data_IF_719801764279
#
_entry.id   IF_719801764279
#
_cell.length_a   1.000
_cell.length_b   1.000
_cell.length_c   1.000
_cell.angle_alpha   90.00
_cell.angle_beta   90.00
_cell.angle_gamma   90.00
#
_symmetry.space_group_name_H-M   'P 1'
#
loop_
_entity.id
_entity.type
_entity.pdbx_description
1 polymer ?
#
# COMPACT_ATOMS: atom_id res chain seq x y z
N UNK A 1 -9.13 20.67 -1.11
CA UNK A 1 -10.29 19.68 -0.58
C UNK A 1 -9.76 19.25 0.56
N UNK A 2 -10.76 18.35 1.41
CA UNK A 2 -10.25 17.78 3.03
C UNK A 2 -10.17 16.33 2.33
N UNK A 3 -8.51 16.23 2.29
CA UNK A 3 -7.91 14.66 2.81
C UNK A 3 -7.75 14.10 3.65
N UNK A 4 -8.37 12.66 3.73
CA UNK A 4 -7.85 11.74 4.78
C UNK A 4 -6.92 11.07 4.64
N UNK A 5 -5.94 11.02 5.39
CA UNK A 5 -4.48 10.50 5.26
C UNK A 5 -4.35 9.78 6.66
N UNK A 6 -5.28 8.11 6.17
CA UNK A 6 -4.83 7.02 6.89
C UNK A 6 -3.54 6.50 6.77
N UNK A 7 -2.89 6.53 7.92
CA UNK A 7 -1.81 5.88 8.34
C UNK A 7 -1.56 4.95 9.46
N UNK A 8 -0.35 4.25 9.70
CA UNK A 8 0.02 4.20 10.89
C UNK A 8 0.79 4.74 11.59
N UNK A 9 0.17 5.37 12.87
CA UNK A 9 1.28 6.59 13.72
C UNK A 9 3.03 5.97 13.27
N UNK A 10 3.55 4.77 13.51
CA UNK A 10 5.06 4.98 13.54
C UNK A 10 5.55 4.20 11.91
N UNK A 11 4.42 4.76 10.69
CA UNK A 11 4.59 4.54 9.34
C UNK A 11 5.77 5.18 9.10
N UNK A 12 6.91 5.13 8.74
CA UNK A 12 8.28 5.77 8.19
C UNK A 12 7.91 7.26 6.75
N UNK A 13 8.36 7.46 6.58
CA UNK A 13 8.07 8.99 5.22
C UNK A 13 6.66 9.18 5.93
N UNK A 14 5.85 9.39 6.63
CA UNK A 14 4.44 9.90 6.72
C UNK A 14 4.42 11.31 6.46
N UNK A 15 5.49 11.76 7.27
CA UNK A 15 5.67 13.69 7.00
C UNK A 15 5.70 13.89 5.51
N UNK A 16 6.69 13.14 4.67
CA UNK A 16 6.77 13.58 3.37
C UNK A 16 5.47 13.30 2.41
N UNK A 17 5.01 11.88 2.70
CA UNK A 17 3.75 11.85 2.27
C UNK A 17 2.93 13.01 2.46
N UNK A 18 2.36 13.34 3.73
CA UNK A 18 1.89 14.62 4.07
C UNK A 18 2.14 15.57 3.27
N UNK A 19 3.08 16.18 3.25
CA UNK A 19 3.68 17.16 2.54
C UNK A 19 3.41 17.03 1.21
N UNK A 20 3.58 16.09 0.42
CA UNK A 20 3.16 16.01 -1.30
C UNK A 20 1.41 16.03 -1.39
N UNK A 21 0.67 15.36 -0.26
CA UNK A 21 -0.64 15.58 -0.10
C UNK A 21 -1.19 17.01 0.22
N UNK A 22 -0.18 18.00 0.93
CA UNK A 22 -0.85 19.19 1.36
C UNK A 22 -0.14 20.12 0.35
N UNK A 23 0.75 19.82 -0.88
CA UNK A 23 1.29 20.72 -1.70
C UNK A 23 0.14 21.46 -2.37
N UNK A 24 -1.48 21.34 -2.63
CA UNK A 24 -1.64 22.45 -3.78
C UNK A 24 -2.92 23.28 -2.95
N UNK A 25 -2.63 23.59 -1.02
CA UNK A 25 -3.44 23.98 -0.37
C UNK A 25 -4.76 23.35 0.11
N UNK A 26 -4.50 21.81 -0.17
CA UNK A 26 -5.91 21.08 0.77
C UNK A 26 -5.46 20.76 1.69
N UNK A 27 -6.52 21.05 2.88
CA UNK A 27 -6.09 20.46 4.18
C UNK A 27 -6.18 18.80 4.20
N UNK A 28 -4.97 18.28 4.83
CA UNK A 28 -4.90 17.15 5.36
C UNK A 28 -4.97 16.86 6.68
N UNK A 29 -5.99 15.60 7.17
CA UNK A 29 -5.99 15.20 8.29
C UNK A 29 -5.24 14.01 8.09
N UNK A 30 -4.40 13.89 8.97
CA UNK A 30 -3.62 12.43 9.84
C UNK A 30 -4.34 11.80 10.47
N UNK A 31 -4.64 10.36 10.15
CA UNK A 31 -5.74 9.85 11.28
C UNK A 31 -5.53 7.97 11.31
N UNK A 32 -5.09 7.54 12.33
CA UNK A 32 -4.76 6.10 13.11
C UNK A 32 -5.50 5.12 13.58
N UNK A 33 -6.92 5.89 13.47
CA UNK A 33 -7.81 5.23 14.44
C UNK A 33 -9.04 4.79 13.22
N UNK A 34 -9.94 3.85 13.30
CA UNK A 34 -10.73 3.12 12.76
C UNK A 34 -11.68 4.39 12.32
N UNK A 35 -12.03 4.07 11.31
CA UNK A 35 -12.89 5.49 10.53
C UNK A 35 -14.36 5.20 10.52
N UNK A 36 -15.36 6.13 10.97
CA UNK A 36 -16.66 5.88 11.06
C UNK A 36 -17.47 7.07 10.02
N UNK A 37 -18.67 6.76 9.45
CA UNK A 37 -18.84 7.62 8.52
C UNK A 37 -19.84 9.05 9.43
N UNK A 38 -20.00 9.18 10.56
CA UNK A 38 -20.28 10.26 11.46
C UNK A 38 -18.53 10.74 11.28
N UNK A 39 -17.55 10.58 11.50
CA UNK A 39 -16.17 11.29 11.16
C UNK A 39 -15.90 11.72 10.03
N UNK A 40 -16.30 11.26 9.01
CA UNK A 40 -16.12 11.56 7.72
C UNK A 40 -17.24 12.67 7.67
N UNK A 41 -18.21 12.68 7.92
CA UNK A 41 -19.27 13.99 7.74
C UNK A 41 -18.58 15.12 8.51
N UNK A 42 -18.57 15.10 9.57
CA UNK A 42 -17.90 15.98 10.75
C UNK A 42 -16.83 16.70 10.50
N UNK A 43 -15.98 15.92 9.65
CA UNK A 43 -14.97 16.68 8.90
C UNK A 43 -14.50 17.14 7.60
N UNK A 44 -15.99 16.79 7.00
CA UNK A 44 -16.23 17.36 5.60
C UNK A 44 -15.16 16.71 4.46
N UNK A 45 -14.96 15.10 4.70
CA UNK A 45 -13.99 14.72 3.68
C UNK A 45 -14.35 14.12 2.69
N UNK A 46 -13.60 14.78 1.62
CA UNK A 46 -13.24 14.91 0.20
C UNK A 46 -13.02 13.99 -0.36
N UNK A 47 -11.66 12.82 0.00
CA UNK A 47 -10.87 12.09 -0.77
C UNK A 47 -9.81 11.36 0.61
N UNK A 48 -9.89 10.16 0.22
CA UNK A 48 -8.85 9.01 1.55
C UNK A 48 -8.18 8.96 0.26
N UNK A 49 -6.73 9.45 1.27
CA UNK A 49 -5.73 8.66 1.07
C UNK A 49 -5.05 7.57 2.07
N UNK A 50 -4.99 6.33 1.54
CA UNK A 50 -4.29 5.03 2.36
C UNK A 50 -2.75 4.29 2.23
N UNK A 51 -1.76 4.95 3.31
CA UNK A 51 -0.73 4.11 3.52
C UNK A 51 -0.40 3.50 4.69
N UNK A 52 -0.56 2.11 4.80
CA UNK A 52 -0.11 1.55 6.23
C UNK A 52 -1.07 1.83 6.90
N UNK A 53 -2.56 1.66 6.52
CA UNK A 53 -3.55 1.08 7.48
C UNK A 53 -4.49 0.21 7.62
N UNK A 54 -4.48 -0.03 9.22
CA UNK A 54 -4.89 -1.50 9.45
C UNK A 54 -6.38 -1.49 9.36
N UNK A 55 -6.94 -0.57 9.59
CA UNK A 55 -8.39 -1.31 9.39
C UNK A 55 -8.67 -1.11 7.98
N UNK A 56 -9.96 -2.14 7.73
CA UNK A 56 -10.71 -2.38 5.97
C UNK A 56 -12.12 -1.22 6.28
N UNK A 57 -12.11 -0.40 5.08
CA UNK A 57 -13.07 0.58 5.40
C UNK A 57 -14.27 0.07 4.59
N UNK A 58 -15.37 -0.03 5.13
CA UNK A 58 -16.95 -0.36 4.71
C UNK A 58 -17.08 0.41 3.34
N UNK A 59 -18.13 -0.40 2.80
CA UNK A 59 -18.77 0.35 1.55
C UNK A 59 -19.24 1.61 1.63
N UNK A 60 -20.08 1.39 2.99
CA UNK A 60 -20.64 2.54 2.67
C UNK A 60 -19.40 4.08 2.88
N UNK A 61 -18.16 3.55 3.95
CA UNK A 61 -16.97 4.83 3.45
C UNK A 61 -16.69 5.46 2.07
N UNK A 62 -16.84 4.31 1.43
CA UNK A 62 -15.96 4.74 0.57
C UNK A 62 -16.88 5.22 -0.47
N UNK A 63 -18.46 4.69 -0.81
CA UNK A 63 -19.54 5.60 -1.29
C UNK A 63 -19.64 7.18 -0.76
N UNK A 64 -19.36 7.23 0.54
CA UNK A 64 -19.63 9.48 1.14
C UNK A 64 -18.63 9.53 0.39
N UNK A 65 -16.99 9.58 0.21
CA UNK A 65 -15.86 9.99 -0.87
C UNK A 65 -16.64 9.99 -2.13
N UNK A 66 -17.56 8.98 -2.98
CA UNK A 66 -17.88 9.04 -3.76
C UNK A 66 -16.60 8.38 -4.49
N UNK A 67 -16.26 7.02 -4.42
CA UNK A 67 -15.08 6.01 -4.67
C UNK A 67 -13.55 7.01 -4.77
N UNK A 68 -13.34 8.30 -4.43
CA UNK A 68 -12.49 9.02 -4.07
C UNK A 68 -11.09 8.62 -2.91
N UNK A 69 -11.27 7.22 -2.80
CA UNK A 69 -10.58 6.69 -2.27
C UNK A 69 -8.94 5.72 -2.85
N UNK A 70 -7.98 5.97 -2.46
CA UNK A 70 -6.64 5.86 -3.16
C UNK A 70 -5.89 4.73 -1.93
N UNK A 71 -5.43 3.62 -1.81
CA UNK A 71 -4.67 2.85 -0.95
C UNK A 71 -3.37 2.58 -2.05
N UNK A 72 -2.07 2.78 -1.41
CA UNK A 72 -1.17 2.47 -1.67
C UNK A 72 -0.46 0.68 -1.19
N UNK A 73 -0.05 -0.09 -1.96
CA UNK A 73 0.38 -1.35 -1.54
C UNK A 73 2.03 -1.72 -2.32
N UNK A 74 2.80 -2.28 -1.66
CA UNK A 74 3.52 -2.82 -1.67
C UNK A 74 4.02 -3.86 -2.60
N UNK A 75 3.53 -4.02 -3.53
CA UNK A 75 3.41 -5.03 -4.58
C UNK A 75 3.38 -4.62 -6.32
N UNK A 76 3.44 -5.28 -6.92
CA UNK A 76 3.04 -5.11 -8.90
C UNK A 76 1.18 -6.24 -8.32
N UNK A 77 0.45 -5.21 -8.26
CA UNK A 77 -1.43 -5.90 -7.99
C UNK A 77 -1.60 -6.40 -9.48
N UNK A 78 -1.90 -7.82 -9.48
CA UNK A 78 -2.51 -8.47 -9.05
C UNK A 78 -2.14 -9.36 -8.19
N UNK A 79 -0.57 -9.23 -7.84
CA UNK A 79 0.53 -10.25 -7.32
C UNK A 79 0.16 -9.76 -5.68
N UNK A 80 0.23 -10.69 -4.77
CA UNK A 80 0.76 -10.48 -3.23
C UNK A 80 0.05 -9.55 -2.88
N UNK A 81 -1.78 -10.08 -3.30
CA UNK A 81 -2.73 -8.93 -2.28
C UNK A 81 -2.69 -9.52 -0.77
N UNK A 82 -3.10 -8.33 0.32
CA UNK A 82 -3.09 -8.47 1.26
C UNK A 82 -1.81 -8.08 2.02
N UNK A 83 -1.98 -8.98 3.51
CA UNK A 83 -0.33 -8.47 4.47
C UNK A 83 1.40 -8.70 3.62
N UNK A 84 1.70 -7.95 4.16
CA UNK A 84 3.17 -8.13 3.72
C UNK A 84 3.78 -8.40 2.89
N UNK A 85 3.05 -7.53 2.12
CA UNK A 85 3.09 -7.80 -0.12
C UNK A 85 4.90 -8.04 -0.72
N UNK A 86 5.44 -7.23 0.24
CA UNK A 86 7.01 -7.37 -0.32
C UNK A 86 7.83 -8.60 0.04
N UNK A 87 7.75 -8.79 1.06
CA UNK A 87 8.12 -10.01 1.71
C UNK A 87 7.42 -11.33 0.81
N UNK A 88 6.07 -11.36 0.08
CA UNK A 88 5.51 -12.34 -0.26
C UNK A 88 6.27 -11.97 -1.90
N UNK A 89 6.36 -11.60 -2.57
CA UNK A 89 6.96 -11.29 -3.91
C UNK A 89 8.13 -11.89 -4.11
N UNK A 90 8.94 -11.65 -3.08
CA UNK A 90 10.56 -12.51 -2.68
C UNK A 90 10.07 -13.86 -2.83
N UNK A 91 8.94 -13.77 -1.67
CA UNK A 91 8.82 -15.65 -1.33
C UNK A 91 8.53 -16.43 -2.36
N UNK A 92 7.39 -15.78 -3.05
CA UNK A 92 6.53 -16.68 -4.39
C UNK A 92 7.44 -16.28 -5.66
N UNK A 93 8.62 -15.64 -5.60
CA UNK A 93 9.22 -15.33 -6.80
C UNK A 93 8.55 -14.24 -7.94
N UNK A 94 7.59 -13.76 -7.45
CA UNK A 94 7.30 -12.26 -8.43
C UNK A 94 8.56 -11.04 -8.69
N UNK A 95 7.57 -10.18 -9.58
CA UNK A 95 8.14 -9.21 -9.53
C UNK A 95 7.80 -8.04 -8.35
N UNK A 96 8.98 -7.26 -7.83
CA UNK A 96 8.78 -6.62 -6.73
C UNK A 96 8.00 -5.36 -7.34
N UNK A 97 7.36 -4.69 -6.61
CA UNK A 97 6.70 -3.06 -6.55
C UNK A 97 5.82 -2.61 -5.80
N UNK A 98 5.55 -1.24 -6.21
CA UNK A 98 4.53 -0.69 -5.60
C UNK A 98 3.11 -0.32 -6.50
N UNK A 99 2.19 -0.51 -6.00
CA UNK A 99 0.82 -0.10 -6.86
C UNK A 99 -0.39 0.52 -5.66
N UNK A 100 -0.03 2.00 -6.54
CA UNK A 100 -1.39 3.02 -6.19
C UNK A 100 -2.91 2.23 -7.05
N UNK A 101 -3.99 2.08 -6.19
CA UNK A 101 -4.79 1.65 -6.78
C UNK A 101 -6.54 2.21 -5.88
N UNK A 102 -7.43 2.31 -6.49
CA UNK A 102 -8.93 2.94 -5.76
C UNK A 102 -8.84 1.53 -4.60
N UNK A 103 -9.47 2.25 -3.83
CA UNK A 103 -10.21 1.67 -2.07
C UNK A 103 -11.20 0.76 -3.03
N UNK A 104 -11.81 -0.47 -2.94
CA UNK A 104 -12.97 -1.28 -3.14
C UNK A 104 -13.66 -1.82 -1.80
N UNK A 105 -14.52 -2.29 -1.82
CA UNK A 105 -14.93 -3.62 -0.71
C UNK A 105 -14.20 -5.29 -0.66
N UNK A 106 -13.46 -4.96 -1.80
CA UNK A 106 -12.82 -6.19 -2.68
C UNK A 106 -11.31 -5.89 -1.73
N UNK A 107 -10.62 -6.37 -0.95
CA UNK A 107 -9.20 -5.96 -0.55
C UNK A 107 -8.56 -6.20 -1.87
N UNK A 108 -8.00 -5.20 -2.04
CA UNK A 108 -6.77 -5.22 -3.01
C UNK A 108 -7.18 -5.16 -4.75
N UNK A 109 -8.37 -5.17 -5.01
CA UNK A 109 -9.21 -5.44 -6.24
C UNK A 109 -9.57 -4.19 -6.69
N UNK A 110 -9.55 -3.18 -6.63
CA UNK A 110 -9.79 -1.99 -7.17
C UNK A 110 -8.68 -1.66 -8.22
N UNK A 111 -9.27 -0.78 -9.09
CA UNK A 111 -8.58 -0.12 -10.61
C UNK A 111 -7.14 -0.27 -10.24
N UNK A 112 -6.23 -0.38 -11.13
CA UNK A 112 -4.59 0.20 -11.01
C UNK A 112 -4.79 2.10 -11.19
N UNK A 113 -3.95 2.61 -10.25
CA UNK A 113 -3.67 4.41 -11.01
C UNK A 113 -2.55 4.36 -11.38
N UNK A 114 -0.94 3.65 -10.86
CA UNK A 114 0.10 3.87 -10.79
C UNK A 114 0.71 2.50 -10.44
N UNK A 115 1.88 2.09 -11.19
CA UNK A 115 2.79 1.08 -10.88
C UNK A 115 3.90 1.40 -11.00
N UNK A 116 4.99 0.49 -10.19
CA UNK A 116 6.26 1.06 -10.32
C UNK A 116 7.04 -0.38 -10.03
N UNK A 117 7.90 -0.73 -10.84
CA UNK A 117 8.72 -2.25 -10.40
C UNK A 117 10.02 -1.53 -9.94
N UNK A 118 9.97 -2.28 -8.55
CA UNK A 118 11.41 -2.07 -7.74
C UNK A 118 12.57 -3.15 -7.95
N UNK A 119 13.39 -2.78 -8.69
CA UNK A 119 14.66 -3.79 -8.23
C UNK A 119 15.38 -4.36 -7.34
N UNK A 120 15.37 -5.53 -7.21
CA UNK A 120 15.92 -6.56 -6.50
C UNK A 120 17.37 -6.70 -6.56
N UNK A 121 18.50 -6.37 -5.76
CA UNK A 121 19.97 -7.23 -6.02
C UNK A 121 20.16 -8.03 -5.01
N UNK A 122 21.28 -9.01 -5.29
CA UNK A 122 20.89 -10.12 -4.64
C UNK A 122 21.82 -9.99 -3.08
N UNK A 123 22.49 -8.64 -2.85
CA UNK A 123 22.72 -7.98 -1.22
C UNK A 123 21.92 -7.11 -0.68
N UNK A 124 20.50 -7.11 -1.62
CA UNK A 124 19.67 -7.13 -1.09
C UNK A 124 18.52 -7.93 0.69
N UNK A 125 18.62 -6.74 1.75
CA UNK A 125 17.64 -7.35 2.71
C UNK A 125 15.84 -6.99 2.66
N UNK A 126 15.53 -7.95 3.18
CA UNK A 126 13.86 -7.12 3.54
C UNK A 126 13.79 -6.30 3.98
N UNK A 127 14.72 -5.45 4.88
CA UNK A 127 14.96 -4.30 5.11
C UNK A 127 15.08 -3.11 4.33
N UNK A 128 16.20 -3.62 3.19
CA UNK A 128 16.63 -2.48 2.23
C UNK A 128 16.00 -2.23 1.30
N UNK A 129 15.05 -3.33 0.90
CA UNK A 129 13.59 -3.27 0.00
C UNK A 129 12.79 -2.53 0.23
N UNK A 130 12.36 -2.53 1.84
CA UNK A 130 11.16 -1.87 2.33
C UNK A 130 11.37 -0.30 2.32
N UNK A 131 12.80 0.10 2.96
CA UNK A 131 13.26 1.32 2.31
C UNK A 131 13.07 2.04 0.85
N UNK A 132 13.56 1.18 -0.03
CA UNK A 132 13.48 1.20 -1.28
C UNK A 132 11.75 1.76 -1.79
N UNK A 133 11.38 0.42 -1.14
CA UNK A 133 9.63 0.85 -1.83
C UNK A 133 9.16 2.08 -1.04
N UNK A 134 9.54 2.55 0.09
CA UNK A 134 9.54 3.73 0.89
C UNK A 134 9.08 5.25 -0.55
N UNK A 135 10.18 5.04 -0.84
CA UNK A 135 11.26 5.78 -1.62
C UNK A 135 10.11 6.01 -2.74
N UNK A 136 10.09 4.90 -3.20
CA UNK A 136 9.41 4.49 -4.62
C UNK A 136 7.98 5.19 -4.62
N UNK A 137 7.43 4.64 -3.25
CA UNK A 137 5.75 5.56 -3.22
C UNK A 137 5.70 6.97 -3.15
N UNK A 138 7.01 7.42 -2.73
CA UNK A 138 7.24 8.64 -2.73
C UNK A 138 7.44 9.96 -4.18
N UNK A 139 8.38 8.81 -4.72
CA UNK A 139 8.01 9.03 -6.27
C UNK A 139 6.98 9.20 -6.83
N UNK A 140 6.12 8.01 -6.88
CA UNK A 140 4.99 8.14 -7.44
C UNK A 140 4.01 8.42 -7.31
N UNK A 141 4.06 9.42 -5.98
CA UNK A 141 3.12 10.39 -5.54
C UNK A 141 3.23 11.43 -6.21
N UNK A 142 4.42 12.27 -5.98
CA UNK A 142 4.92 13.06 -6.65
C UNK A 142 4.33 13.57 -7.70
N UNK A 143 4.68 12.24 -8.53
CA UNK A 143 4.56 12.60 -9.90
C UNK A 143 3.22 12.41 -10.16
N UNK A 144 1.95 11.90 -9.74
CA UNK A 144 1.01 11.96 -9.83
C UNK A 144 -0.34 12.04 -9.10
N UNK A 145 0.69 12.59 -8.42
CA UNK A 145 -0.77 13.15 -7.40
C UNK A 145 -1.58 14.34 -7.77
N UNK A 146 -1.20 15.35 -9.11
CA UNK A 146 -1.89 16.60 -9.69
C UNK A 146 -3.15 15.62 -10.39
N UNK A 147 -2.92 14.63 -10.82
CA UNK A 147 -3.79 14.10 -11.77
C UNK A 147 -4.31 12.89 -10.93
N UNK A 148 -4.45 12.10 -9.95
CA UNK A 148 -5.34 11.56 -8.88
C UNK A 148 -5.96 12.56 -8.43
N UNK A 149 -5.53 13.52 -7.75
CA UNK A 149 -6.30 14.44 -6.60
C UNK A 149 -7.95 15.13 -7.56
N UNK A 150 -7.46 15.73 -8.83
CA UNK A 150 -8.23 16.09 -9.81
C UNK A 150 -8.98 14.85 -10.82
N UNK A 151 -8.82 13.30 -10.39
CA UNK A 151 -9.83 12.32 -11.01
C UNK A 151 -9.24 11.86 -12.27
N UNK A 152 -8.09 12.90 -12.83
CA UNK A 152 -7.77 13.05 -14.21
C UNK A 152 -6.85 11.85 -15.02
N UNK A 153 -6.52 11.09 -14.17
CA UNK A 153 -5.48 9.73 -13.93
C UNK A 153 -6.13 8.76 -14.63
N UNK A 154 -5.54 8.32 -15.73
CA UNK A 154 -5.92 6.90 -16.27
C UNK A 154 -6.22 5.26 -14.91
N UNK A 155 -7.21 4.86 -15.25
CA UNK A 155 -7.49 3.79 -14.20
C UNK A 155 -7.94 2.19 -14.95
N UNK A 156 -6.55 1.52 -14.75
CA UNK A 156 -6.29 0.10 -15.15
C UNK A 156 -6.96 -0.76 -14.37
N UNK A 157 -7.84 -1.72 -15.08
CA UNK A 157 -8.77 -2.34 -14.31
C UNK A 157 -8.04 -3.80 -14.26
N UNK A 158 -7.89 -4.45 -12.56
CA UNK A 158 -6.70 -5.47 -12.69
C UNK A 158 -8.12 -6.80 -13.77
N UNK A 159 -7.15 -7.34 -14.76
CA UNK A 159 -8.19 -8.62 -14.88
C UNK A 159 -7.89 -9.88 -14.46
N UNK A 160 -7.24 -10.44 -13.29
CA UNK A 160 -7.01 -11.39 -12.89
C UNK A 160 -7.04 -11.03 -10.99
N UNK A 161 -7.77 -12.26 -10.25
CA UNK A 161 -8.24 -11.77 -8.81
C UNK A 161 -7.11 -13.02 -8.32
N UNK A 162 -5.93 -12.87 -7.60
CA UNK A 162 -4.62 -13.81 -7.04
C UNK A 162 -5.12 -13.85 -5.75
N UNK A 163 -5.09 -15.10 -4.91
CA UNK A 163 -4.94 -15.27 -3.80
C UNK A 163 -4.70 -14.58 -2.98
N UNK A 164 -5.42 -13.90 -1.62
CA UNK A 164 -4.97 -13.25 -0.59
C UNK A 164 -3.69 -13.53 0.50
N UNK A 165 -2.67 -13.23 0.43
CA UNK A 165 -2.05 -13.62 1.92
C UNK A 165 -1.91 -12.92 3.23
N UNK A 166 -2.14 -14.10 4.50
CA UNK A 166 -3.05 -13.62 5.63
C UNK A 166 -1.66 -13.66 6.68
N UNK A 167 -1.94 -12.81 7.87
CA UNK A 167 -1.05 -12.68 8.89
C UNK A 167 -0.42 -13.69 9.21
N UNK A 168 -1.23 -14.99 9.56
CA UNK A 168 -1.08 -16.42 9.97
C UNK A 168 0.25 -16.93 9.29
N UNK A 169 -0.01 -16.96 7.93
CA UNK A 169 0.73 -17.37 6.81
C UNK A 169 2.45 -16.83 7.47
N UNK A 170 2.30 -15.33 7.14
CA UNK A 170 3.43 -14.73 7.26
C UNK A 170 4.41 -14.80 8.39
N UNK A 171 3.50 -14.81 9.79
CA UNK A 171 3.79 -15.25 11.41
C UNK A 171 4.23 -16.30 11.19
N UNK A 172 4.04 -17.28 10.79
CA UNK A 172 4.49 -19.08 10.54
C UNK A 172 5.80 -18.98 9.74
N UNK A 173 5.78 -18.48 8.67
CA UNK A 173 7.11 -18.33 7.54
C UNK A 173 8.14 -17.42 8.20
N UNK A 174 7.68 -16.04 8.61
CA UNK A 174 9.09 -15.23 9.21
C UNK A 174 9.98 -15.70 10.01
N UNK A 175 9.01 -16.31 11.16
CA UNK A 175 9.91 -16.94 12.23
C UNK A 175 10.99 -17.78 11.85
N UNK A 176 10.60 -18.26 10.70
CA UNK A 176 11.73 -19.30 10.30
C UNK A 176 13.37 -18.57 9.54
N UNK A 177 13.04 -17.25 9.69
CA UNK A 177 14.03 -16.18 9.16
C UNK A 177 15.28 -15.99 9.89
N UNK A 178 16.45 -16.17 9.93
CA UNK A 178 17.80 -15.97 10.55
C UNK A 178 17.94 -14.67 11.33
N UNK A 179 17.63 -13.56 10.54
CA UNK A 179 17.63 -12.07 10.55
C UNK A 179 16.26 -11.88 10.91
N UNK A 180 15.68 -11.90 10.74
CA UNK A 180 14.02 -11.20 10.79
C UNK A 180 14.16 -10.50 9.69
N UNK A 181 14.19 -8.91 9.43
CA UNK A 181 13.98 -7.95 8.84
C UNK A 181 15.15 -8.04 8.25
N UNK A 182 16.34 -8.18 8.34
CA UNK A 182 17.66 -8.22 8.34
C UNK A 182 17.74 -9.63 7.33
N UNK A 183 17.40 -9.88 7.22
CA UNK A 183 17.57 -11.65 6.38
C UNK A 183 17.57 -11.22 4.96
N UNK A 184 18.70 -11.40 4.27
CA UNK A 184 18.49 -11.18 3.11
C UNK A 184 17.64 -11.97 2.29
N UNK A 185 17.24 -11.99 0.85
CA UNK A 185 16.21 -11.86 -0.34
C UNK A 185 16.79 -13.84 -0.78
N UNK A 186 17.71 -14.08 -0.58
CA UNK A 186 18.37 -15.90 -0.57
C UNK A 186 17.96 -16.47 0.57
N UNK A 187 18.60 -15.80 1.80
CA UNK A 187 17.26 -16.92 3.21
C UNK A 187 16.25 -16.32 2.47
N UNK A 188 15.41 -15.87 2.27
CA UNK A 188 13.69 -15.99 1.81
C UNK A 188 13.35 -16.56 1.15
N UNK A 189 13.70 -16.54 -0.24
CA UNK A 189 13.91 -17.66 -1.30
C UNK A 189 14.07 -18.85 -1.33
N UNK A 190 14.88 -18.98 -0.09
CA UNK A 190 15.35 -20.62 0.28
C UNK A 190 14.20 -21.36 0.86
N UNK A 191 13.65 -20.17 1.58
CA UNK A 191 12.27 -20.63 2.21
C UNK A 191 11.07 -21.32 1.30
N UNK A 192 10.88 -20.98 0.27
CA UNK A 192 10.09 -21.35 -1.24
C UNK A 192 10.22 -22.64 -1.27
N UNK A 193 11.57 -23.17 -1.10
CA UNK A 193 12.25 -24.69 -1.42
C UNK A 193 11.24 -25.80 -0.25
N UNK A 194 11.07 -24.89 0.72
CA UNK A 194 10.65 -26.05 1.71
C UNK A 194 9.22 -26.79 2.24
N UNK A 195 8.89 -26.70 1.12
CA UNK A 195 6.87 -26.36 1.44
C UNK A 195 6.19 -26.28 2.58
N UNK A 196 5.84 -24.77 2.92
CA UNK A 196 5.93 -24.43 4.13
C UNK A 196 4.57 -25.35 4.85
#
# INVERSE_FOLDING_TARGET
MNILFLTDSKANNKEAVFEILASHKDKVLVYHKEVTLDFLKKQKIDFIFSDRYSYILEERLLNFVYGRAVNVHPSLLPYNRGVQPLFFSILNQTKTGVSFHLMTKKLDQGGIIAQQEIKVFEDDTLRTLYLRSRNTILYLLSNHWPEIRTQKIQINQQKEVLPINFQSTFDRIFKKLPRGWDSSVSDIKNLSKTNY
#
